data_IF_666564247432
#
_entry.id   IF_666564247432
#
_cell.length_a   1.000
_cell.length_b   1.000
_cell.length_c   1.000
_cell.angle_alpha   90.00
_cell.angle_beta   90.00
_cell.angle_gamma   90.00
#
_symmetry.space_group_name_H-M   'P 1'
#
loop_
_entity.id
_entity.type
_entity.pdbx_description
1 polymer ?
#
# COMPACT_ATOMS: atom_id res chain seq x y z
N UNK A 1 -27.42 -4.28 -14.10
CA UNK A 1 -26.15 -3.74 -14.41
C UNK A 1 -24.98 -4.60 -14.13
N UNK A 2 -24.12 -5.55 -15.42
CA UNK A 2 -23.23 -6.95 -14.92
C UNK A 2 -22.29 -6.31 -13.97
N UNK A 3 -21.86 -7.41 -13.55
CA UNK A 3 -20.45 -7.41 -12.11
C UNK A 3 -19.45 -6.46 -13.04
N UNK A 4 -18.95 -7.45 -14.37
CA UNK A 4 -18.07 -6.53 -15.31
C UNK A 4 -17.99 -5.24 -15.41
N UNK A 5 -19.34 -4.90 -15.64
CA UNK A 5 -19.75 -3.38 -16.11
C UNK A 5 -19.31 -2.68 -14.80
N UNK A 6 -19.45 -3.35 -13.79
CA UNK A 6 -19.72 -2.38 -12.62
C UNK A 6 -18.38 -1.91 -12.14
N UNK A 7 -17.28 -2.95 -12.49
CA UNK A 7 -15.88 -3.19 -11.86
C UNK A 7 -15.09 -2.31 -13.17
N UNK A 8 -15.53 -2.02 -14.44
CA UNK A 8 -14.86 -1.35 -15.55
C UNK A 8 -15.45 -0.03 -15.32
N UNK A 9 -16.32 0.20 -14.60
CA UNK A 9 -17.06 2.15 -13.86
C UNK A 9 -16.39 2.12 -13.08
N UNK A 10 -15.86 1.12 -11.91
CA UNK A 10 -15.26 1.33 -10.58
C UNK A 10 -13.42 1.93 -10.93
N UNK A 11 -13.29 1.14 -11.83
CA UNK A 11 -12.01 1.33 -12.35
C UNK A 11 -11.26 2.27 -13.41
N UNK A 12 -13.02 2.69 -13.86
CA UNK A 12 -12.54 4.09 -14.89
C UNK A 12 -12.72 5.62 -13.74
N UNK A 13 -13.49 5.14 -12.81
CA UNK A 13 -14.15 6.55 -12.06
C UNK A 13 -13.88 6.65 -10.47
N UNK A 14 -12.85 5.26 -10.68
CA UNK A 14 -12.28 5.82 -8.89
C UNK A 14 -11.25 6.97 -8.85
N UNK A 15 -11.16 7.51 -7.90
CA UNK A 15 -10.43 9.13 -8.11
C UNK A 15 -8.71 8.64 -7.98
N UNK A 16 -8.33 9.27 -8.70
CA UNK A 16 -6.54 9.06 -8.58
C UNK A 16 -5.93 8.64 -7.47
N UNK A 17 -6.17 9.48 -6.00
CA UNK A 17 -5.95 8.79 -4.58
C UNK A 17 -6.24 7.39 -4.38
N UNK A 18 -7.80 7.30 -4.84
CA UNK A 18 -8.02 6.34 -4.43
C UNK A 18 -7.12 4.52 -4.82
N UNK A 19 -7.11 4.93 -6.28
CA UNK A 19 -6.03 3.77 -7.53
C UNK A 19 -4.89 3.49 -6.27
N UNK A 20 -4.13 4.91 -6.16
CA UNK A 20 -2.82 5.22 -5.61
C UNK A 20 -2.78 3.93 -4.10
N UNK A 21 -3.74 4.36 -3.44
CA UNK A 21 -3.69 4.18 -2.19
C UNK A 21 -4.31 2.31 -2.30
N UNK A 22 -5.20 2.36 -3.26
CA UNK A 22 -5.53 0.28 -3.54
C UNK A 22 -4.11 -0.63 -3.93
N UNK A 23 -3.15 0.21 -4.84
CA UNK A 23 -2.13 -0.37 -5.19
C UNK A 23 -0.79 -0.59 -4.16
N UNK A 24 -0.53 0.45 -3.00
CA UNK A 24 0.11 0.58 -2.46
C UNK A 24 -0.47 -0.06 -1.15
N UNK A 25 -1.22 -0.67 -1.12
CA UNK A 25 -2.02 -1.77 -0.32
C UNK A 25 -1.78 -2.89 -0.70
N UNK A 26 -2.16 -3.37 -1.75
CA UNK A 26 -1.42 -4.56 -2.69
C UNK A 26 -0.33 -4.97 -2.61
N UNK A 27 0.88 -3.81 -2.56
CA UNK A 27 2.24 -4.21 -1.75
C UNK A 27 2.33 -4.40 -0.92
N UNK A 28 1.72 -4.14 -0.17
CA UNK A 28 2.16 -4.50 1.22
C UNK A 28 1.48 -6.02 1.63
N UNK A 29 0.46 -6.14 0.76
CA UNK A 29 0.06 -7.87 0.72
C UNK A 29 1.16 -8.80 -0.20
N UNK A 30 1.08 -8.62 -0.86
CA UNK A 30 2.37 -9.03 -1.48
C UNK A 30 4.04 -9.23 -0.62
N UNK A 31 4.43 -7.97 -0.14
CA UNK A 31 5.33 -8.02 0.69
C UNK A 31 5.28 -8.74 1.88
N UNK A 32 4.15 -8.94 2.37
CA UNK A 32 3.69 -9.79 4.01
C UNK A 32 3.65 -11.04 3.56
N UNK A 33 3.32 -11.09 2.05
CA UNK A 33 2.90 -12.73 1.80
C UNK A 33 4.19 -13.18 1.70
N UNK A 34 5.33 -12.49 1.02
CA UNK A 34 6.61 -13.09 0.71
C UNK A 34 7.33 -12.91 2.01
N UNK A 35 7.55 -12.55 3.02
CA UNK A 35 8.11 -12.68 4.34
C UNK A 35 7.23 -13.91 4.95
N UNK A 36 6.75 -13.92 5.02
CA UNK A 36 5.78 -15.28 5.77
C UNK A 36 6.75 -16.51 4.97
N UNK A 37 6.94 -16.62 3.73
CA UNK A 37 7.63 -17.64 3.21
C UNK A 37 9.47 -17.60 3.69
N UNK A 38 9.66 -16.63 4.21
CA UNK A 38 10.90 -16.76 4.74
C UNK A 38 11.68 -17.07 5.76
N UNK A 39 10.73 -17.84 6.50
CA UNK A 39 11.11 -18.18 7.81
C UNK A 39 11.66 -16.94 8.63
N UNK A 40 10.57 -16.76 9.52
CA UNK A 40 10.53 -16.01 11.12
C UNK A 40 12.50 -15.86 11.49
N UNK A 41 12.71 -15.24 11.24
CA UNK A 41 13.96 -14.14 11.49
C UNK A 41 13.66 -12.86 12.07
N UNK A 42 14.22 -12.65 13.31
CA UNK A 42 13.62 -11.37 14.30
C UNK A 42 13.44 -10.14 13.32
N UNK A 43 14.27 -9.98 12.31
CA UNK A 43 14.24 -9.36 11.03
C UNK A 43 12.76 -9.01 10.07
N UNK A 44 12.63 -10.31 9.90
CA UNK A 44 11.42 -10.21 9.32
C UNK A 44 10.38 -9.61 10.77
N UNK A 45 10.03 -10.17 11.74
CA UNK A 45 8.94 -9.44 12.33
C UNK A 45 9.00 -8.18 12.68
N UNK A 46 10.20 -7.14 12.28
CA UNK A 46 9.96 -5.49 12.12
C UNK A 46 9.51 -5.31 10.95
N UNK A 47 9.69 -6.14 9.89
CA UNK A 47 9.54 -5.34 8.74
C UNK A 47 7.65 -5.71 8.69
N UNK A 48 7.30 -6.73 8.86
CA UNK A 48 6.11 -7.06 9.69
C UNK A 48 5.29 -6.16 9.99
N UNK A 49 6.10 -5.71 11.54
CA UNK A 49 4.97 -4.31 12.32
C UNK A 49 4.97 -3.41 11.31
N UNK A 50 6.46 -2.88 10.66
CA UNK A 50 6.32 -1.58 9.66
C UNK A 50 5.05 -1.71 8.66
N UNK A 51 5.12 -2.90 8.27
CA UNK A 51 4.00 -3.32 6.84
C UNK A 51 2.36 -3.11 7.81
N UNK A 52 2.25 -3.39 9.01
CA UNK A 52 1.11 -3.76 9.10
C UNK A 52 0.54 -2.03 9.53
N UNK A 53 1.33 -1.29 10.26
CA UNK A 53 1.74 0.28 10.82
C UNK A 53 1.03 1.38 9.01
N UNK A 54 1.75 0.63 7.96
CA UNK A 54 1.54 1.26 6.62
C UNK A 54 0.23 0.93 6.06
N UNK A 55 -0.40 -0.30 6.23
CA UNK A 55 -1.61 -0.79 6.00
C UNK A 55 -2.50 -0.14 6.47
N UNK A 56 -2.60 0.10 7.95
CA UNK A 56 -3.26 0.74 9.00
C UNK A 56 -3.51 2.88 8.37
N UNK A 57 -2.36 3.02 8.11
CA UNK A 57 -2.31 4.48 7.41
C UNK A 57 -3.18 4.85 6.12
N UNK A 58 -2.86 4.06 5.43
CA UNK A 58 -3.20 3.66 3.85
C UNK A 58 -4.37 3.62 4.32
N UNK A 59 -5.36 2.73 4.63
CA UNK A 59 -6.51 2.46 5.24
C UNK A 59 -7.16 3.68 5.89
N UNK A 60 -6.54 4.71 6.59
CA UNK A 60 -6.95 5.77 6.93
C UNK A 60 -7.18 6.59 5.67
N UNK A 61 -6.25 6.98 5.12
CA UNK A 61 -6.09 8.08 3.84
C UNK A 61 -6.97 7.15 2.69
N UNK A 62 -7.01 5.83 2.77
CA UNK A 62 -8.63 5.56 2.02
C UNK A 62 -10.18 5.94 2.42
N UNK A 63 -10.21 5.68 3.52
CA UNK A 63 -10.98 6.16 4.30
C UNK A 63 -11.88 7.26 4.48
N UNK A 64 -10.81 7.88 5.03
CA UNK A 64 -10.79 9.53 5.13
C UNK A 64 -11.08 10.18 3.79
N UNK A 65 -11.94 11.39 3.89
CA UNK A 65 -11.54 12.34 2.73
C UNK A 65 -10.42 13.28 3.91
N UNK A 66 -9.49 13.16 3.63
CA UNK A 66 -8.19 13.96 4.36
C UNK A 66 -7.88 15.13 3.71
N UNK A 67 -8.29 16.27 4.50
CA UNK A 67 -8.12 17.78 4.07
C UNK A 67 -6.45 18.02 2.89
N UNK A 68 -5.69 16.56 2.87
CA UNK A 68 -4.14 16.75 2.04
C UNK A 68 -4.57 17.24 0.81
N UNK A 69 -4.16 18.10 0.73
CA UNK A 69 -3.28 18.85 -0.56
C UNK A 69 -2.95 17.58 -1.56
N UNK A 70 -3.31 17.88 -3.12
CA UNK A 70 -2.71 16.81 -4.06
C UNK A 70 -1.19 16.62 -3.96
N UNK A 71 -0.72 18.12 -3.48
CA UNK A 71 0.71 18.00 -3.54
C UNK A 71 1.35 17.36 -1.98
N UNK A 72 0.74 17.15 -1.60
CA UNK A 72 0.95 16.48 0.18
C UNK A 72 0.81 15.22 0.29
N UNK A 73 -0.59 14.95 -1.02
CA UNK A 73 -0.82 13.27 -0.83
C UNK A 73 0.59 12.90 -1.78
N UNK A 74 0.97 13.47 -2.82
CA UNK A 74 2.30 13.09 -3.59
C UNK A 74 3.17 12.63 -2.62
N UNK A 75 3.84 13.93 -1.92
CA UNK A 75 4.95 13.54 -1.08
C UNK A 75 4.56 11.84 -0.53
N UNK A 76 3.31 11.73 0.53
CA UNK A 76 2.95 10.65 1.27
C UNK A 76 3.47 9.24 0.43
N UNK A 77 2.77 9.46 -0.91
CA UNK A 77 2.91 8.31 -1.79
C UNK A 77 4.06 7.69 -2.04
N UNK A 78 5.18 8.91 -2.42
CA UNK A 78 6.48 8.61 -2.51
C UNK A 78 7.46 8.08 -1.39
N UNK A 79 6.97 8.81 -0.27
CA UNK A 79 7.29 8.37 0.99
C UNK A 79 7.75 6.65 1.03
N UNK A 80 6.00 6.36 1.29
CA UNK A 80 5.39 4.81 1.01
C UNK A 80 6.52 4.04 0.09
N UNK A 81 6.12 4.67 -1.11
CA UNK A 81 7.39 3.74 -2.65
C UNK A 81 8.69 3.80 -1.74
N UNK A 82 9.32 4.81 -0.92
CA UNK A 82 10.55 5.11 -1.09
C UNK A 82 10.98 3.46 0.09
N UNK A 83 10.49 3.67 1.46
CA UNK A 83 10.04 2.36 1.97
C UNK A 83 9.84 1.17 1.70
N UNK A 84 9.05 0.76 1.01
CA UNK A 84 8.74 -0.20 0.21
C UNK A 84 10.35 -0.61 -0.34
N UNK A 85 10.84 0.36 -1.27
CA UNK A 85 12.30 -0.18 -2.21
C UNK A 85 13.49 -0.13 -0.79
N UNK A 86 13.40 0.01 -0.05
CA UNK A 86 14.25 -0.72 1.10
C UNK A 86 13.83 -1.85 1.59
N UNK A 87 12.49 -1.68 1.94
CA UNK A 87 12.43 -3.40 2.39
C UNK A 87 12.55 -3.96 1.26
N UNK A 88 12.25 -4.06 0.12
CA UNK A 88 12.44 -5.16 -0.42
C UNK A 88 14.40 -5.23 -1.15
N UNK A 89 14.70 -4.69 -0.87
CA UNK A 89 16.57 -4.33 -1.50
C UNK A 89 17.16 -4.86 -0.11
N UNK A 90 16.42 -4.63 1.37
CA UNK A 90 17.05 -5.38 2.50
C UNK A 90 16.78 -6.93 2.53
N UNK A 91 15.49 -7.41 1.86
CA UNK A 91 14.99 -9.11 1.55
C UNK A 91 15.64 -9.33 0.15
N UNK A 92 16.40 -8.71 -0.36
CA UNK A 92 16.86 -9.14 -1.56
C UNK A 92 18.10 -9.63 -1.58
N UNK A 93 18.53 -8.85 -0.35
CA UNK A 93 19.83 -9.22 0.05
C UNK A 93 20.89 -10.34 1.14
#
# INVERSE_FOLDING_TARGET
MSKVIKWQYSDFFEPRREKLVNLLLSEIIFLKSHLKKLALDDKARFIEIALDKLDYLLNILKNNDTDLSDKDFDKVVLIIYQIFKEIINKIDC
#
